data_IF_423905319542
#
_entry.id   IF_423905319542
#
_cell.length_a   1.000
_cell.length_b   1.000
_cell.length_c   1.000
_cell.angle_alpha   90.00
_cell.angle_beta   90.00
_cell.angle_gamma   90.00
#
_symmetry.space_group_name_H-M   'P 1'
#
loop_
_entity.id
_entity.type
_entity.pdbx_description
1 polymer ?
#
# COMPACT_ATOMS: atom_id res chain seq x y z
N UNK A 1 4.92 14.08 5.45
CA UNK A 1 4.83 13.42 3.94
C UNK A 1 4.40 13.74 3.28
N UNK A 2 3.75 15.19 3.00
CA UNK A 2 3.78 15.49 1.82
C UNK A 2 4.52 15.96 0.94
N UNK A 3 4.78 15.48 -0.49
CA UNK A 3 5.45 15.71 -1.56
C UNK A 3 5.74 14.65 -2.92
N UNK A 4 4.51 14.10 -2.89
CA UNK A 4 4.45 12.62 -4.33
C UNK A 4 4.65 11.26 -4.11
N UNK A 5 5.21 10.55 -4.98
CA UNK A 5 4.70 9.21 -5.18
C UNK A 5 6.52 8.42 -5.59
N UNK A 6 6.56 7.88 -4.38
CA UNK A 6 8.38 7.52 -4.76
C UNK A 6 8.51 6.07 -5.72
N UNK A 7 8.90 6.17 -6.96
CA UNK A 7 9.29 5.29 -7.65
C UNK A 7 10.30 3.67 -6.50
N UNK A 8 9.76 3.02 -6.48
CA UNK A 8 10.32 1.64 -5.52
C UNK A 8 10.56 0.39 -6.70
N UNK A 9 11.48 0.17 -6.62
CA UNK A 9 12.02 -1.55 -7.27
C UNK A 9 11.73 -2.59 -6.93
N UNK A 10 11.20 -3.35 -7.43
CA UNK A 10 10.00 -4.51 -6.40
C UNK A 10 11.06 -5.48 -6.41
N UNK A 11 12.07 -5.77 -7.06
CA UNK A 11 13.16 -7.14 -6.51
C UNK A 11 14.07 -6.12 -5.24
N UNK A 12 14.51 -4.90 -4.90
CA UNK A 12 14.81 -3.83 -3.92
C UNK A 12 13.88 -4.47 -2.42
N UNK A 13 12.63 -4.34 -2.95
CA UNK A 13 11.75 -4.40 -1.71
C UNK A 13 11.44 -6.27 -1.36
N UNK A 14 11.67 -6.94 -2.28
CA UNK A 14 11.88 -8.29 -1.85
C UNK A 14 13.28 -8.98 -0.72
N UNK A 15 14.10 -8.13 -1.41
CA UNK A 15 15.40 -8.08 -0.50
C UNK A 15 15.82 -7.63 0.64
N UNK A 16 14.67 -6.20 0.48
CA UNK A 16 14.29 -5.36 2.46
C UNK A 16 13.53 -6.47 2.99
N UNK A 17 12.35 -7.18 2.56
CA UNK A 17 12.00 -7.94 3.39
C UNK A 17 12.53 -9.15 3.84
N UNK A 18 13.43 -9.58 3.34
CA UNK A 18 14.08 -10.54 3.82
C UNK A 18 15.47 -9.97 4.88
N UNK A 19 15.77 -8.54 3.98
CA UNK A 19 16.57 -8.58 5.39
C UNK A 19 16.62 -7.83 6.75
N UNK A 20 15.55 -7.73 6.39
CA UNK A 20 14.42 -7.14 7.66
C UNK A 20 13.53 -7.82 8.34
N UNK A 21 13.58 -9.28 8.38
CA UNK A 21 13.01 -10.65 8.42
C UNK A 21 11.36 -10.44 8.82
N UNK A 22 10.73 -9.73 7.63
CA UNK A 22 9.29 -8.88 7.77
C UNK A 22 9.01 -7.88 7.67
N UNK A 23 10.02 -6.93 8.67
CA UNK A 23 9.59 -5.79 9.36
C UNK A 23 9.42 -4.70 8.20
N UNK A 24 9.96 -4.77 7.20
CA UNK A 24 9.77 -4.01 6.48
C UNK A 24 8.60 -3.79 5.54
N UNK A 25 7.58 -4.57 5.37
CA UNK A 25 6.36 -5.02 5.41
C UNK A 25 5.66 -4.45 5.80
N UNK A 26 5.25 -4.26 6.95
CA UNK A 26 4.82 -2.85 7.92
C UNK A 26 5.47 -0.98 7.37
N UNK A 27 6.49 -1.54 7.36
CA UNK A 27 6.67 -0.03 6.75
C UNK A 27 6.41 0.70 5.48
N UNK A 28 6.27 -0.33 4.71
CA UNK A 28 5.81 -0.79 3.01
C UNK A 28 4.01 -0.05 3.41
N UNK A 29 3.27 -0.95 3.63
CA UNK A 29 2.00 -0.88 4.37
C UNK A 29 1.86 1.03 4.75
N UNK A 30 2.32 1.51 5.64
CA UNK A 30 1.92 2.76 6.05
C UNK A 30 2.96 3.54 5.42
N UNK A 31 3.88 3.24 3.92
CA UNK A 31 4.18 4.42 3.04
C UNK A 31 3.10 4.44 2.07
N UNK A 32 2.97 3.19 1.45
CA UNK A 32 2.41 2.88 0.46
C UNK A 32 0.38 3.24 0.69
N UNK A 33 -0.05 3.56 1.55
CA UNK A 33 -1.05 3.97 2.07
C UNK A 33 -0.98 5.55 2.53
N UNK A 34 -0.04 6.10 2.44
CA UNK A 34 0.26 7.76 2.66
C UNK A 34 0.19 8.01 1.29
N UNK A 35 0.67 7.21 0.52
CA UNK A 35 0.78 7.50 -1.31
C UNK A 35 -0.42 7.48 -1.84
N UNK A 36 -1.15 6.77 -1.37
CA UNK A 36 -2.40 6.40 -1.62
C UNK A 36 -3.59 7.12 -1.05
N UNK A 37 -3.04 8.19 0.14
CA UNK A 37 -4.04 8.78 0.19
C UNK A 37 -3.48 10.03 -0.34
N UNK A 38 -2.44 10.43 -0.67
CA UNK A 38 -2.05 11.69 -1.21
C UNK A 38 -2.68 11.36 -2.80
N UNK A 39 -2.70 10.29 -3.31
CA UNK A 39 -3.29 10.44 -4.83
C UNK A 39 -5.14 10.40 -4.70
N UNK A 40 -5.30 10.17 -3.85
CA UNK A 40 -7.12 9.92 -3.70
C UNK A 40 -7.28 11.05 -3.19
N UNK A 41 -6.73 12.56 -2.63
CA UNK A 41 -6.81 13.70 -1.86
C UNK A 41 -7.74 13.30 -0.89
N UNK A 42 -7.85 11.82 -0.31
CA UNK A 42 -8.57 11.98 1.22
C UNK A 42 -8.01 12.31 2.43
N UNK A 43 -8.54 13.54 2.87
CA UNK A 43 -7.71 13.90 4.07
C UNK A 43 -8.23 13.34 5.25
N UNK A 44 -9.31 12.74 5.16
CA UNK A 44 -9.87 11.22 6.48
C UNK A 44 -9.00 10.08 6.61
N UNK A 45 -8.52 10.06 5.78
CA UNK A 45 -7.82 8.54 5.51
C UNK A 45 -6.98 9.21 6.64
N UNK A 46 -6.30 7.88 7.54
CA UNK A 46 -5.24 7.72 8.64
C UNK A 46 -4.44 6.88 8.49
N UNK A 47 -3.82 6.97 7.92
CA UNK A 47 -2.75 5.85 7.29
C UNK A 47 -1.79 5.09 8.43
N UNK A 48 -1.29 5.78 9.67
CA UNK A 48 -1.06 5.90 11.20
C UNK A 48 -1.71 5.15 11.39
N UNK A 49 -2.62 4.96 11.86
CA UNK A 49 -3.89 4.56 12.76
C UNK A 49 -3.68 3.06 12.18
N UNK A 50 -4.41 2.87 10.82
CA UNK A 50 -4.65 1.78 10.11
C UNK A 50 -3.16 1.25 10.37
N UNK A 51 -2.15 1.56 10.32
CA UNK A 51 -0.78 0.75 10.66
C UNK A 51 -0.58 0.40 12.01
N UNK A 52 -1.25 1.19 12.92
CA UNK A 52 -1.18 0.46 14.43
C UNK A 52 -1.85 -0.81 14.27
N UNK A 53 -3.46 -0.49 14.06
CA UNK A 53 -4.86 -1.32 13.84
C UNK A 53 -4.00 -2.92 13.10
N UNK A 54 -2.91 -2.73 12.30
CA UNK A 54 -2.58 -4.40 12.09
C UNK A 54 -2.10 -5.17 13.27
N UNK A 55 -2.20 -4.52 14.40
CA UNK A 55 -1.19 -5.50 15.56
C UNK A 55 -2.56 -5.78 16.36
N UNK A 56 -3.73 -5.34 16.33
CA UNK A 56 -4.89 -4.99 17.02
C UNK A 56 -5.81 -6.53 16.51
N UNK A 57 -6.36 -7.50 17.22
CA UNK A 57 -7.15 -7.85 16.78
C UNK A 57 -8.37 -7.48 16.39
N UNK A 58 -9.00 -7.79 14.79
CA UNK A 58 -9.99 -8.02 14.36
C UNK A 58 -9.89 -5.83 13.08
N UNK A 59 -8.46 -5.86 14.08
CA UNK A 59 -8.21 -4.01 13.41
C UNK A 59 -7.89 -3.89 12.08
N UNK A 60 -6.70 -5.61 11.81
CA UNK A 60 -5.99 -5.82 10.88
C UNK A 60 -7.15 -5.88 9.61
N UNK A 61 -8.48 -6.51 9.44
CA UNK A 61 -9.56 -6.36 8.83
C UNK A 61 -9.92 -5.04 8.42
N UNK A 62 -10.10 -4.10 9.28
CA UNK A 62 -10.49 -2.75 9.11
C UNK A 62 -9.34 -2.02 7.82
N UNK A 63 -8.05 -2.20 8.77
CA UNK A 63 -6.84 -1.72 7.66
C UNK A 63 -6.73 -2.29 6.39
N UNK A 64 -6.56 -3.31 5.98
CA UNK A 64 -7.01 -4.22 4.99
C UNK A 64 -8.24 -3.40 4.24
N UNK A 65 -9.66 -3.26 4.59
CA UNK A 65 -10.61 -2.93 3.87
C UNK A 65 -10.37 -1.22 3.15
N UNK A 66 -10.30 -0.45 4.42
CA UNK A 66 -9.81 0.69 4.38
C UNK A 66 -8.66 1.17 3.17
N UNK A 67 -7.63 0.09 3.23
CA UNK A 67 -6.68 0.09 2.10
C UNK A 67 -7.15 -0.19 1.01
N UNK A 68 -7.85 -1.14 0.57
CA UNK A 68 -8.88 -1.24 -0.50
C UNK A 68 -9.41 0.10 -0.83
N UNK A 69 -10.07 0.66 -0.22
CA UNK A 69 -11.15 1.81 -0.40
C UNK A 69 -10.22 2.66 -0.89
N UNK A 70 -8.87 3.33 -0.59
CA UNK A 70 -7.96 3.95 -1.33
C UNK A 70 -7.46 3.43 -2.65
N UNK A 71 -6.95 2.47 -2.66
CA UNK A 71 -6.56 1.90 -3.71
C UNK A 71 -7.96 1.54 -4.84
N UNK A 72 -9.25 1.44 -4.75
CA UNK A 72 -10.05 1.81 -5.86
C UNK A 72 -10.36 3.08 -6.15
N UNK A 73 -10.15 4.23 -5.14
CA UNK A 73 -10.04 5.62 -5.63
C UNK A 73 -8.78 6.35 -6.51
N UNK A 74 -7.96 5.44 -6.34
CA UNK A 74 -6.66 5.76 -7.19
C UNK A 74 -6.43 4.77 -8.15
N UNK A 75 -6.79 3.64 -8.31
CA UNK A 75 -6.36 2.68 -9.32
C UNK A 75 -6.65 3.39 -11.08
N UNK A 76 -6.15 2.61 -11.38
CA UNK A 76 -6.53 3.13 -13.48
C UNK A 76 -7.43 1.82 -13.70
N UNK A 77 -7.11 0.99 -13.11
CA UNK A 77 -7.53 -0.27 -13.41
C UNK A 77 -8.69 -0.52 -12.16
N UNK A 78 -10.27 -0.80 -13.16
CA UNK A 78 -11.45 -1.08 -12.52
C UNK A 78 -11.25 -1.94 -11.11
N UNK A 79 -10.30 -2.44 -10.78
CA UNK A 79 -10.19 -3.29 -9.58
C UNK A 79 -11.10 -2.99 -8.21
N UNK A 80 -12.10 -3.40 -7.96
CA UNK A 80 -12.74 -2.99 -7.22
C UNK A 80 -11.96 -3.19 -5.54
N UNK A 81 -12.80 -2.27 -4.59
CA UNK A 81 -11.93 -2.75 -3.26
C UNK A 81 -11.93 -4.14 -2.58
N UNK A 82 -13.34 -4.82 -2.62
CA UNK A 82 -13.33 -5.91 -2.50
C UNK A 82 -12.51 -7.06 -3.05
N UNK A 83 -11.85 -6.98 -3.87
CA UNK A 83 -10.64 -7.87 -4.46
C UNK A 83 -9.79 -7.73 -3.48
N UNK A 84 -8.94 -6.36 -3.62
CA UNK A 84 -8.12 -5.90 -2.85
C UNK A 84 -8.40 -6.29 -1.49
N UNK A 85 -9.25 -6.22 -0.64
CA UNK A 85 -9.68 -6.42 0.37
C UNK A 85 -9.55 -8.50 0.78
N UNK A 86 -10.06 -8.99 -0.22
CA UNK A 86 -9.97 -10.54 -0.06
C UNK A 86 -8.48 -11.04 -0.73
N UNK A 87 -8.01 -10.68 -1.77
CA UNK A 87 -6.19 -10.91 -1.92
C UNK A 87 -5.34 -10.55 -0.45
N UNK A 88 -5.77 -9.72 0.36
CA UNK A 88 -4.80 -9.72 1.43
C UNK A 88 -4.80 -10.74 2.53
N UNK A 89 -5.79 -11.28 2.16
CA UNK A 89 -6.29 -12.62 3.13
C UNK A 89 -5.63 -13.92 2.48
N UNK A 90 -6.20 -14.28 1.52
CA UNK A 90 -5.64 -15.35 0.42
C UNK A 90 -4.15 -15.18 -0.03
N UNK A 91 -3.98 -14.28 -0.74
CA UNK A 91 -2.77 -14.01 -0.93
C UNK A 91 -1.76 -12.94 -1.23
N UNK A 92 -1.60 -12.15 0.35
CA UNK A 92 -1.02 -10.99 0.33
C UNK A 92 0.15 -10.21 -0.42
N UNK A 93 1.07 -11.47 -1.19
CA UNK A 93 2.12 -10.67 -2.16
C UNK A 93 1.26 -9.74 -3.34
N UNK A 94 0.34 -10.92 -4.18
CA UNK A 94 -0.40 -10.33 -4.40
C UNK A 94 -0.74 -8.78 -4.64
N UNK A 95 -1.51 -8.07 -3.63
CA UNK A 95 -1.68 -6.49 -2.92
C UNK A 95 -0.58 -6.03 -3.37
N UNK A 96 0.66 -6.34 -2.80
CA UNK A 96 2.16 -6.10 -2.75
C UNK A 96 2.78 -5.55 -4.23
N UNK A 97 2.56 -6.30 -4.97
CA UNK A 97 2.51 -6.23 -6.58
C UNK A 97 2.23 -5.17 -7.29
N UNK A 98 0.88 -5.52 -7.19
CA UNK A 98 -0.40 -4.68 -7.48
C UNK A 98 -0.26 -3.46 -6.95
N UNK A 99 -0.49 -3.02 -5.39
CA UNK A 99 -0.22 -1.24 -5.54
C UNK A 99 0.63 -1.02 -5.86
N UNK A 100 2.06 -1.66 -5.84
CA UNK A 100 3.63 -1.29 -6.12
C UNK A 100 3.67 -0.77 -7.86
N UNK A 101 2.72 -2.01 -8.31
CA UNK A 101 3.09 -1.68 -9.60
C UNK A 101 1.86 -0.07 -10.43
N UNK A 102 0.79 -0.17 -9.44
CA UNK A 102 -0.09 0.83 -9.92
C UNK A 102 1.15 2.52 -9.13
N UNK A 103 1.62 2.08 -7.84
CA UNK A 103 2.31 3.58 -7.51
C UNK A 103 3.66 4.13 -8.46
N UNK A 104 4.05 3.26 -9.03
CA UNK A 104 5.45 2.86 -9.47
C UNK A 104 4.64 3.89 -11.24
N UNK A 105 3.67 3.48 -11.51
CA UNK A 105 3.24 4.15 -12.79
C UNK A 105 2.84 5.77 -12.32
N UNK A 106 2.47 6.09 -11.11
CA UNK A 106 2.49 7.35 -10.86
C UNK A 106 3.30 8.14 -9.79
N UNK A 107 3.85 6.98 -9.92
CA UNK A 107 5.48 8.12 -9.29
C UNK A 107 6.14 9.17 -9.93
N UNK A 108 5.94 10.23 -9.33
CA UNK A 108 6.43 11.51 -9.54
C UNK A 108 8.38 12.05 -9.77
N UNK A 109 9.03 10.61 -8.45
CA UNK A 109 10.10 10.96 -8.46
C UNK A 109 11.10 9.67 -8.29
N UNK A 110 12.52 9.71 -8.65
CA UNK A 110 12.80 8.12 -8.36
C UNK A 110 12.68 7.60 -9.60
N UNK A 111 12.30 7.06 -10.30
CA UNK A 111 12.15 6.51 -11.70
C UNK A 111 13.68 6.36 -12.87
N UNK A 112 14.04 4.76 -12.89
CA UNK A 112 15.38 4.99 -13.26
C UNK A 112 15.38 5.59 -14.73
N UNK A 113 16.19 6.38 -15.41
CA UNK A 113 16.81 6.63 -16.28
C UNK A 113 17.28 5.60 -17.17
#
# INVERSE_FOLDING_TARGET
MENGVKYRNMWAQVGLVIITLGIYVIYWFYQTACELKYLAKDQAASPGLWTVLLFIPFGAIYSYYKYGELFENVSSEKLNRWIIFLLWFVFSPAVWFIAQTELNRRATYGKPQ
#
